data_IF_758055309432
#
_entry.id   IF_758055309432
#
_cell.length_a   1.000
_cell.length_b   1.000
_cell.length_c   1.000
_cell.angle_alpha   90.00
_cell.angle_beta   90.00
_cell.angle_gamma   90.00
#
_symmetry.space_group_name_H-M   'P 1'
#
loop_
_entity.id
_entity.type
_entity.pdbx_description
1 polymer ?
#
# COMPACT_ATOMS: atom_id res chain seq x y z
N UNK A 1 4.80 -38.36 -19.43
CA UNK A 1 4.54 -39.63 -19.09
C UNK A 1 3.57 -40.31 -18.79
N UNK A 2 3.05 -41.78 -19.17
CA UNK A 2 1.62 -42.09 -19.21
C UNK A 2 2.18 -42.33 -18.05
N UNK A 3 1.50 -41.69 -16.91
CA UNK A 3 0.93 -42.64 -15.41
C UNK A 3 0.45 -43.83 -15.23
N UNK A 4 -0.37 -44.26 -16.26
CA UNK A 4 -0.93 -45.33 -16.45
C UNK A 4 -1.09 -46.33 -16.99
N UNK A 5 -0.67 -47.68 -16.46
CA UNK A 5 -0.10 -48.69 -17.51
C UNK A 5 -1.41 -49.50 -17.11
N UNK A 6 -2.15 -49.82 -18.42
CA UNK A 6 -3.40 -51.01 -18.19
C UNK A 6 -2.91 -52.17 -17.69
N UNK A 7 -3.48 -52.59 -16.53
CA UNK A 7 -3.25 -53.83 -16.17
C UNK A 7 -5.09 -54.41 -16.23
N UNK A 8 -5.27 -55.72 -17.06
CA UNK A 8 -6.43 -56.53 -16.67
C UNK A 8 -7.04 -56.13 -15.31
N UNK A 9 -8.23 -56.43 -15.02
CA UNK A 9 -8.71 -56.68 -13.50
C UNK A 9 -9.10 -58.12 -13.35
N UNK A 10 -8.46 -58.30 -12.43
CA UNK A 10 -8.95 -59.84 -11.77
C UNK A 10 -9.43 -59.27 -10.95
N UNK A 11 -10.55 -60.16 -10.58
CA UNK A 11 -11.53 -60.28 -9.74
C UNK A 11 -11.09 -60.40 -8.77
N UNK A 12 -10.60 -60.26 -7.61
CA UNK A 12 -10.26 -61.44 -6.27
C UNK A 12 -10.59 -60.58 -5.08
N UNK A 13 -11.44 -61.28 -4.15
CA UNK A 13 -12.42 -61.29 -2.91
C UNK A 13 -11.70 -60.28 -2.01
N UNK A 14 -10.30 -59.28 -2.25
CA UNK A 14 -9.33 -58.83 -1.34
C UNK A 14 -9.49 -57.52 -1.65
N UNK A 15 -9.96 -56.78 -2.34
CA UNK A 15 -10.21 -55.52 -2.63
C UNK A 15 -10.94 -54.89 -1.38
N UNK A 16 -10.07 -53.61 -0.71
CA UNK A 16 -10.29 -52.95 0.24
C UNK A 16 -11.93 -52.47 0.12
N UNK A 17 -12.86 -52.38 0.88
CA UNK A 17 -14.41 -51.83 0.56
C UNK A 17 -14.66 -51.22 1.81
N UNK A 18 -14.98 -49.76 1.87
CA UNK A 18 -15.13 -48.30 2.87
C UNK A 18 -16.59 -48.53 3.01
N UNK A 19 -16.48 -48.26 4.17
CA UNK A 19 -17.71 -48.05 5.09
C UNK A 19 -19.19 -47.61 3.67
N UNK A 20 -18.56 -46.11 3.05
CA UNK A 20 -19.33 -45.65 2.16
C UNK A 20 -19.63 -46.63 1.04
N UNK A 21 -19.58 -47.65 0.92
CA UNK A 21 -19.41 -48.36 -0.47
C UNK A 21 -19.87 -49.84 0.38
N UNK A 22 -20.35 -50.41 1.25
CA UNK A 22 -21.10 -51.21 1.79
C UNK A 22 -22.32 -51.81 1.67
N UNK A 23 -23.36 -50.59 1.24
CA UNK A 23 -24.21 -50.56 0.64
C UNK A 23 -24.52 -51.94 -0.68
N UNK A 24 -23.55 -51.51 -1.79
CA UNK A 24 -23.63 -51.49 -3.07
C UNK A 24 -23.33 -53.18 -3.29
N UNK A 25 -24.31 -53.44 -4.36
CA UNK A 25 -24.13 -54.89 -4.70
C UNK A 25 -23.31 -55.54 -5.29
N UNK A 26 -22.79 -56.60 -5.78
CA UNK A 26 -21.51 -57.12 -6.23
C UNK A 26 -21.08 -56.92 -7.49
N UNK A 27 -22.42 -56.36 -8.17
CA UNK A 27 -21.91 -56.16 -9.35
C UNK A 27 -21.55 -54.34 -9.34
N UNK A 28 -22.51 -53.45 -8.93
CA UNK A 28 -21.77 -52.05 -8.61
C UNK A 28 -20.36 -52.17 -8.64
N UNK A 29 -20.06 -52.57 -7.45
CA UNK A 29 -18.97 -52.93 -7.06
C UNK A 29 -17.77 -53.53 -8.32
N UNK A 30 -18.16 -54.44 -8.52
CA UNK A 30 -16.99 -54.97 -9.74
C UNK A 30 -17.25 -53.50 -10.66
N UNK A 31 -18.00 -52.97 -10.92
CA UNK A 31 -18.34 -52.21 -12.50
C UNK A 31 -17.10 -51.00 -11.52
N UNK A 32 -17.44 -50.43 -10.45
CA UNK A 32 -16.67 -49.43 -9.66
C UNK A 32 -15.23 -49.81 -10.16
N UNK A 33 -14.75 -50.83 -9.31
CA UNK A 33 -13.21 -51.16 -9.44
C UNK A 33 -12.92 -52.02 -10.36
N UNK A 34 -13.66 -51.99 -11.90
CA UNK A 34 -12.97 -52.27 -12.79
C UNK A 34 -12.78 -50.75 -13.83
N UNK A 35 -13.85 -49.26 -13.26
CA UNK A 35 -14.08 -48.33 -14.14
C UNK A 35 -12.47 -47.37 -13.54
N UNK A 36 -12.13 -47.88 -12.68
CA UNK A 36 -10.55 -47.19 -11.87
C UNK A 36 -9.55 -48.17 -12.08
N UNK A 37 -8.28 -47.55 -11.28
CA UNK A 37 -7.22 -48.02 -10.87
C UNK A 37 -6.46 -47.78 -9.77
N UNK A 38 -6.31 -48.74 -8.93
CA UNK A 38 -5.77 -49.11 -7.58
C UNK A 38 -4.50 -48.38 -7.59
N UNK A 39 -3.96 -47.72 -6.71
CA UNK A 39 -3.04 -47.21 -6.46
C UNK A 39 -2.74 -47.15 -4.98
N UNK A 40 -1.45 -47.75 -4.52
CA UNK A 40 -0.70 -48.34 -3.22
C UNK A 40 0.44 -47.05 -3.14
N UNK A 41 0.14 -46.50 -2.18
CA UNK A 41 0.88 -45.19 -1.62
C UNK A 41 1.35 -45.32 -0.59
N UNK A 42 3.33 -45.50 -0.77
CA UNK A 42 3.43 -45.04 0.56
C UNK A 42 3.17 -44.18 1.60
N UNK A 43 3.86 -43.95 2.53
CA UNK A 43 4.14 -43.14 3.74
C UNK A 43 4.81 -41.99 3.05
N UNK A 44 4.28 -40.65 2.86
CA UNK A 44 4.59 -39.56 2.28
C UNK A 44 4.68 -39.74 0.72
N UNK A 45 4.47 -40.48 0.25
CA UNK A 45 4.33 -40.07 -1.29
C UNK A 45 3.60 -39.45 -2.19
N UNK A 46 3.73 -38.56 -2.99
CA UNK A 46 3.04 -37.14 -3.56
C UNK A 46 2.65 -37.37 -4.85
N UNK A 47 1.17 -37.54 -5.12
CA UNK A 47 0.69 -37.36 -6.61
C UNK A 47 0.31 -35.92 -6.73
N UNK A 48 1.55 -35.17 -7.57
CA UNK A 48 0.99 -33.97 -7.71
C UNK A 48 0.22 -34.06 -8.90
N UNK A 49 -1.13 -33.36 -8.99
CA UNK A 49 -2.48 -33.33 -9.93
C UNK A 49 -2.25 -32.11 -10.72
N UNK A 50 -2.11 -32.72 -12.40
CA UNK A 50 -1.33 -30.96 -13.10
C UNK A 50 -2.91 -30.92 -13.91
N UNK A 51 -2.60 -30.35 -15.21
CA UNK A 51 -3.73 -29.89 -15.98
C UNK A 51 -3.86 -31.14 -16.93
N UNK A 52 -3.20 -32.18 -16.73
CA UNK A 52 -2.99 -33.16 -17.90
C UNK A 52 -4.21 -34.14 -17.24
N UNK A 53 -4.21 -34.29 -15.79
CA UNK A 53 -5.25 -35.06 -15.23
C UNK A 53 -6.46 -34.74 -14.34
N UNK A 54 -7.07 -33.90 -15.27
CA UNK A 54 -8.07 -32.90 -14.62
C UNK A 54 -9.35 -33.58 -14.57
N UNK A 55 -9.59 -34.75 -14.72
CA UNK A 55 -11.12 -35.23 -14.99
C UNK A 55 -11.04 -36.44 -14.39
N UNK A 56 -10.48 -36.92 -12.94
CA UNK A 56 -10.19 -37.99 -12.52
C UNK A 56 -10.80 -37.97 -10.75
N UNK A 57 -11.55 -38.39 -10.42
CA UNK A 57 -11.74 -38.92 -9.08
C UNK A 57 -11.39 -39.46 -8.17
N UNK A 58 -10.83 -39.39 -7.09
CA UNK A 58 -9.82 -40.59 -6.21
C UNK A 58 -10.69 -39.83 -5.03
N UNK A 59 -11.52 -41.57 -5.32
CA UNK A 59 -11.87 -42.26 -3.83
C UNK A 59 -10.84 -42.93 -3.02
N UNK A 60 -10.37 -42.45 -1.78
CA UNK A 60 -9.09 -43.33 -1.08
C UNK A 60 -10.32 -44.34 -0.46
N UNK A 61 -9.62 -45.70 -0.79
CA UNK A 61 -10.13 -46.95 -0.41
C UNK A 61 -9.53 -47.43 1.27
N UNK A 62 -8.32 -47.02 2.01
CA UNK A 62 -7.87 -47.13 3.05
C UNK A 62 -6.93 -46.03 2.88
N UNK A 63 -6.87 -45.60 4.68
CA UNK A 63 -6.13 -44.92 4.70
C UNK A 63 -6.10 -43.94 5.19
N UNK A 64 -5.14 -42.66 5.43
CA UNK A 64 -5.04 -40.80 5.33
C UNK A 64 -4.62 -40.42 4.35
N UNK A 65 -5.07 -39.53 3.67
CA UNK A 65 -4.47 -38.29 2.61
C UNK A 65 -4.38 -37.31 3.12
N UNK A 66 -3.68 -36.44 2.64
CA UNK A 66 -3.79 -34.26 2.65
C UNK A 66 -3.95 -34.04 1.39
N UNK A 67 -4.74 -33.30 0.85
CA UNK A 67 -4.63 -32.32 -0.51
C UNK A 67 -3.96 -31.54 0.05
N UNK A 68 -2.92 -30.83 -0.26
CA UNK A 68 -2.77 -29.56 -0.76
C UNK A 68 -3.11 -28.58 -1.80
N UNK A 69 -3.46 -27.56 -1.80
CA UNK A 69 -3.40 -26.87 -2.62
C UNK A 69 -2.61 -25.15 -2.13
N UNK A 70 -2.31 -24.61 -3.44
CA UNK A 70 -1.25 -22.84 -3.28
C UNK A 70 -3.03 -21.90 -3.74
N UNK A 71 -3.02 -21.53 -3.20
CA UNK A 71 -4.68 -20.10 -3.39
C UNK A 71 -3.61 -19.05 -3.48
N UNK A 72 -3.59 -18.72 -4.49
CA UNK A 72 -2.13 -16.82 -5.11
C UNK A 72 -1.63 -17.18 -3.75
N UNK A 73 -0.55 -18.30 -3.89
CA UNK A 73 0.68 -18.04 -2.41
C UNK A 73 0.56 -18.73 -1.08
N UNK A 74 -1.21 -19.00 -0.72
CA UNK A 74 -0.90 -19.01 0.39
C UNK A 74 -1.58 -20.92 0.29
N UNK A 75 -1.04 -21.20 1.22
CA UNK A 75 -0.96 -22.80 1.38
C UNK A 75 -2.62 -23.37 2.12
N UNK A 76 -3.42 -24.01 1.45
CA UNK A 76 -4.86 -24.38 2.14
C UNK A 76 -4.74 -26.45 2.14
N UNK A 77 -4.83 -26.47 2.81
CA UNK A 77 -5.03 -28.24 3.15
C UNK A 77 -6.21 -28.72 3.92
N UNK A 78 -6.86 -30.05 3.18
CA UNK A 78 -7.53 -30.72 4.07
C UNK A 78 -7.32 -32.37 4.13
N UNK A 79 -7.44 -32.76 5.31
CA UNK A 79 -7.33 -34.24 5.56
C UNK A 79 -8.63 -35.14 4.78
N UNK A 80 -8.41 -35.86 4.07
CA UNK A 80 -9.06 -37.20 3.49
C UNK A 80 -8.71 -38.61 4.17
N UNK A 81 -10.12 -38.76 4.47
CA UNK A 81 -10.18 -40.08 5.32
C UNK A 81 -11.07 -41.57 4.57
N UNK A 82 -10.99 -42.28 4.45
CA UNK A 82 -11.35 -43.75 4.06
C UNK A 82 -12.64 -43.65 3.72
N UNK A 83 -12.44 -43.88 2.74
CA UNK A 83 -14.68 -43.34 1.57
C UNK A 83 -15.08 -41.97 1.53
N UNK A 84 -13.55 -41.14 1.37
CA UNK A 84 -13.68 -39.95 0.91
C UNK A 84 -13.26 -39.84 -0.50
N UNK A 85 -14.08 -38.45 -1.10
CA UNK A 85 -13.64 -38.79 -2.86
C UNK A 85 -13.37 -37.14 -2.75
N UNK A 86 -11.99 -37.13 -3.52
CA UNK A 86 -11.51 -35.78 -3.83
C UNK A 86 -11.41 -36.14 -5.77
N UNK A 87 -12.62 -34.77 -6.31
CA UNK A 87 -12.61 -34.43 -7.29
C UNK A 87 -11.60 -33.47 -7.82
N UNK A 88 -10.30 -33.73 -8.49
CA UNK A 88 -10.28 -32.55 -9.09
C UNK A 88 -10.87 -31.58 -10.39
N UNK A 89 -11.55 -30.65 -10.08
CA UNK A 89 -12.07 -29.69 -11.27
C UNK A 89 -11.48 -28.92 -11.97
N UNK A 90 -11.25 -29.13 -13.59
CA UNK A 90 -10.49 -28.16 -13.63
C UNK A 90 -10.20 -26.82 -13.69
N UNK A 91 -9.06 -26.59 -13.13
CA UNK A 91 -8.94 -25.01 -13.02
C UNK A 91 -8.97 -24.38 -14.11
N UNK A 92 -9.73 -23.76 -14.50
CA UNK A 92 -10.48 -22.66 -14.72
C UNK A 92 -10.43 -21.17 -14.03
N UNK A 93 -9.94 -21.33 -12.69
CA UNK A 93 -10.04 -20.16 -12.26
C UNK A 93 -8.26 -19.96 -11.54
N UNK A 94 -8.03 -18.65 -12.21
CA UNK A 94 -6.45 -18.00 -12.52
C UNK A 94 -5.72 -18.29 -11.00
N UNK A 95 -6.48 -18.66 -9.50
CA UNK A 95 -6.20 -18.17 -8.75
C UNK A 95 -5.43 -19.52 -8.11
N UNK A 96 -5.32 -20.69 -8.43
CA UNK A 96 -5.08 -21.93 -8.11
C UNK A 96 -3.44 -22.61 -8.84
N UNK A 97 -2.56 -22.31 -8.08
CA UNK A 97 -0.95 -22.75 -8.40
C UNK A 97 -0.54 -23.77 -9.02
N UNK A 98 -1.14 -24.86 -7.74
CA UNK A 98 -0.73 -26.52 -7.55
C UNK A 98 -1.90 -26.74 -6.73
N UNK A 99 -2.06 -28.16 -6.84
CA UNK A 99 -2.73 -29.20 -6.05
C UNK A 99 -1.88 -30.49 -6.41
N UNK A 100 -1.65 -31.05 -4.84
CA UNK A 100 -1.02 -32.37 -4.74
C UNK A 100 -1.87 -33.40 -3.55
N UNK A 101 -1.47 -34.32 -3.68
CA UNK A 101 -2.14 -35.56 -2.89
C UNK A 101 -1.23 -35.98 -2.26
N UNK A 102 -1.04 -36.09 -0.90
CA UNK A 102 0.28 -36.63 -0.53
C UNK A 102 -0.25 -37.82 1.01
N UNK A 103 -0.06 -38.98 0.96
CA UNK A 103 -0.13 -40.34 1.87
C UNK A 103 0.36 -39.86 3.19
N UNK A 104 -0.33 -39.72 4.22
CA UNK A 104 0.32 -39.42 5.56
C UNK A 104 0.26 -40.92 5.93
N UNK A 105 -0.07 -41.80 5.26
CA UNK A 105 0.29 -43.31 6.06
C UNK A 105 0.15 -43.99 4.44
N UNK A 106 0.38 -45.58 4.80
CA UNK A 106 0.21 -46.27 3.79
C UNK A 106 -1.28 -46.25 3.43
N UNK A 107 -1.45 -46.02 1.91
CA UNK A 107 -3.11 -45.40 1.58
C UNK A 107 -3.10 -45.89 -0.07
N UNK A 108 -4.62 -46.42 0.04
CA UNK A 108 -4.84 -47.10 -1.13
C UNK A 108 -5.89 -46.29 -1.84
N UNK A 109 -5.59 -45.90 -2.77
CA UNK A 109 -6.33 -44.99 -3.68
C UNK A 109 -6.93 -45.52 -5.04
N UNK A 110 -8.52 -45.31 -5.31
CA UNK A 110 -8.68 -45.53 -6.64
C UNK A 110 -8.91 -44.53 -7.53
N UNK A 111 -8.32 -44.25 -8.66
CA UNK A 111 -8.35 -43.30 -9.33
C UNK A 111 -9.24 -43.28 -10.64
N UNK A 112 -10.70 -42.78 -11.01
CA UNK A 112 -11.42 -43.10 -11.58
C UNK A 112 -11.76 -42.42 -12.61
N UNK A 113 -11.37 -42.08 -14.19
CA UNK A 113 -11.76 -41.29 -15.18
C UNK A 113 -13.14 -40.71 -15.06
N UNK A 114 -13.61 -39.23 -15.29
CA UNK A 114 -14.65 -38.81 -15.52
C UNK A 114 -15.59 -39.32 -16.53
N UNK A 115 -14.99 -39.80 -17.87
CA UNK A 115 -15.50 -40.20 -18.69
C UNK A 115 -16.10 -41.70 -18.60
N UNK A 116 -15.46 -42.50 -17.30
CA UNK A 116 -15.76 -43.66 -17.06
C UNK A 116 -16.76 -43.61 -15.76
N UNK A 117 -17.09 -42.41 -15.67
CA UNK A 117 -18.08 -42.16 -14.60
C UNK A 117 -19.46 -42.32 -14.83
N UNK A 118 -19.84 -41.74 -15.81
CA UNK A 118 -21.10 -41.94 -16.81
C UNK A 118 -21.66 -43.42 -17.34
N UNK A 119 -20.29 -44.38 -17.71
CA UNK A 119 -21.13 -45.89 -17.29
C UNK A 119 -21.29 -46.48 -16.15
N UNK A 120 -20.85 -46.07 -15.15
CA UNK A 120 -21.73 -46.42 -13.05
C UNK A 120 -22.78 -46.39 -12.77
N UNK A 121 -23.54 -47.29 -12.46
CA UNK A 121 -24.92 -47.10 -12.14
C UNK A 121 -24.92 -45.37 -11.14
N UNK A 122 -26.60 -45.32 -11.78
CA UNK A 122 -27.15 -43.71 -10.90
C UNK A 122 -26.64 -43.83 -9.50
N UNK A 123 -26.49 -44.86 -8.47
CA UNK A 123 -26.36 -44.75 -7.47
C UNK A 123 -24.85 -44.66 -6.95
N UNK A 124 -24.40 -45.39 -8.03
CA UNK A 124 -22.43 -45.36 -7.46
C UNK A 124 -21.97 -44.09 -7.89
N UNK A 125 -22.62 -43.28 -8.98
CA UNK A 125 -22.62 -41.83 -9.07
C UNK A 125 -23.18 -41.23 -8.06
N UNK A 126 -24.23 -41.06 -7.83
CA UNK A 126 -24.54 -40.53 -6.54
C UNK A 126 -23.94 -40.51 -5.30
N UNK A 127 -23.44 -41.44 -5.19
CA UNK A 127 -22.41 -42.02 -3.79
C UNK A 127 -21.00 -41.08 -3.98
N UNK A 128 -20.10 -41.15 -5.08
CA UNK A 128 -19.42 -40.74 -5.71
C UNK A 128 -19.48 -38.92 -5.56
N UNK A 129 -20.55 -38.74 -6.37
CA UNK A 129 -20.54 -36.81 -6.28
C UNK A 129 -20.82 -36.75 -4.46
N UNK A 130 -21.73 -36.83 -4.22
CA UNK A 130 -22.03 -36.80 -2.64
C UNK A 130 -20.72 -36.54 -2.11
N UNK A 131 -19.51 -37.55 -1.97
CA UNK A 131 -18.88 -37.81 -1.41
C UNK A 131 -18.08 -36.47 -1.43
N UNK A 132 -17.58 -36.31 -2.85
CA UNK A 132 -16.40 -35.05 -3.67
C UNK A 132 -17.31 -33.80 -3.45
N UNK A 133 -18.13 -33.40 -3.40
CA UNK A 133 -18.91 -32.55 -2.40
C UNK A 133 -18.93 -32.07 -1.54
N UNK A 134 -18.78 -33.42 -0.49
CA UNK A 134 -18.42 -33.61 1.13
C UNK A 134 -17.17 -32.66 1.30
N UNK A 135 -16.30 -33.40 0.71
CA UNK A 135 -14.92 -32.79 0.98
C UNK A 135 -14.58 -31.26 0.37
N UNK A 136 -14.73 -31.24 -0.97
CA UNK A 136 -14.87 -29.85 -1.34
C UNK A 136 -15.58 -28.63 -0.32
N UNK A 137 -16.96 -29.09 0.02
CA UNK A 137 -17.41 -28.22 1.18
C UNK A 137 -16.73 -28.04 2.36
N UNK A 138 -16.16 -29.31 2.64
CA UNK A 138 -15.42 -29.06 3.83
C UNK A 138 -14.66 -28.16 4.06
N UNK A 139 -13.49 -28.09 2.69
CA UNK A 139 -12.29 -27.24 2.02
C UNK A 139 -12.73 -25.83 2.36
N UNK A 140 -13.72 -25.58 1.78
CA UNK A 140 -14.45 -24.68 1.78
C UNK A 140 -14.94 -23.61 3.21
N UNK A 141 -15.63 -24.70 3.89
CA UNK A 141 -16.09 -24.23 5.10
C UNK A 141 -14.68 -23.36 6.06
N UNK A 142 -13.66 -24.59 5.97
CA UNK A 142 -12.33 -24.08 6.63
C UNK A 142 -11.22 -23.23 6.26
N UNK A 143 -11.75 -22.75 4.81
CA UNK A 143 -10.80 -21.20 4.67
C UNK A 143 -11.80 -20.23 4.81
N UNK A 144 -13.19 -20.19 4.54
CA UNK A 144 -13.99 -19.05 4.82
C UNK A 144 -13.67 -18.90 6.70
N UNK A 145 -13.73 -20.09 7.45
CA UNK A 145 -13.63 -20.14 9.19
C UNK A 145 -11.93 -19.32 9.19
N UNK A 146 -11.01 -19.86 8.13
CA UNK A 146 -9.68 -19.04 8.40
C UNK A 146 -9.52 -17.52 8.06
N UNK A 147 -10.54 -17.52 6.61
CA UNK A 147 -10.58 -15.66 6.49
C UNK A 147 -11.48 -14.78 7.71
N UNK A 148 -12.23 -15.33 7.79
CA UNK A 148 -13.18 -14.82 9.34
C UNK A 148 -11.89 -14.39 10.61
N UNK A 149 -11.17 -15.18 11.18
CA UNK A 149 -10.46 -15.37 11.96
C UNK A 149 -8.95 -14.36 11.68
N UNK A 150 -8.81 -14.30 10.66
CA UNK A 150 -7.66 -13.41 10.03
C UNK A 150 -7.98 -11.88 9.70
N UNK A 151 -9.46 -11.73 9.33
CA UNK A 151 -9.89 -10.14 9.36
C UNK A 151 -10.65 -9.88 10.78
N UNK A 152 -10.82 -10.76 11.60
CA UNK A 152 -10.91 -10.34 13.26
C UNK A 152 -9.48 -9.99 13.56
N UNK A 153 -8.33 -10.58 13.18
CA UNK A 153 -7.39 -9.90 13.42
C UNK A 153 -6.48 -9.20 13.39
N UNK A 154 -7.13 -8.63 11.94
CA UNK A 154 -6.44 -7.45 11.48
C UNK A 154 -7.65 -5.97 12.30
N UNK A 155 -8.74 -6.37 11.77
CA UNK A 155 -9.76 -5.38 12.96
C UNK A 155 -8.66 -4.78 14.29
N UNK A 156 -8.48 -5.85 14.85
CA UNK A 156 -7.89 -5.90 16.13
C UNK A 156 -6.39 -5.19 16.35
N UNK A 157 -5.81 -5.72 15.22
CA UNK A 157 -4.07 -4.97 15.06
C UNK A 157 -4.25 -3.54 14.53
N UNK A 158 -5.54 -2.78 13.85
CA UNK A 158 -5.73 -1.84 13.19
C UNK A 158 -6.49 -0.82 14.26
N UNK A 159 -7.19 -1.63 15.61
CA UNK A 159 -7.36 -0.95 16.92
C UNK A 159 -6.32 -0.92 17.61
N UNK A 160 -5.37 -1.65 17.87
CA UNK A 160 -3.88 -1.76 18.35
C UNK A 160 -3.32 -0.03 18.11
N UNK A 161 -2.93 -0.35 17.04
CA UNK A 161 -2.12 0.62 16.33
C UNK A 161 -3.10 1.87 16.60
N UNK A 162 -4.22 1.96 15.87
CA UNK A 162 -4.65 3.21 16.45
C UNK A 162 -4.90 3.74 17.58
N UNK A 163 -4.96 2.77 19.17
CA UNK A 163 -4.44 3.08 20.36
C UNK A 163 -3.00 3.59 20.79
N UNK A 164 -2.47 2.88 20.37
CA UNK A 164 -0.45 3.28 20.39
C UNK A 164 -0.49 4.68 19.90
N UNK A 165 -0.80 5.29 18.40
CA UNK A 165 -0.69 6.50 18.43
C UNK A 165 -1.58 7.59 19.38
N UNK A 166 -2.98 6.73 19.52
CA UNK A 166 -3.48 7.99 20.43
C UNK A 166 -2.79 8.32 22.30
N UNK A 167 -2.32 7.53 22.49
CA UNK A 167 -1.21 7.45 23.58
C UNK A 167 0.54 8.52 23.13
N UNK A 168 0.74 8.39 22.04
CA UNK A 168 1.28 9.25 21.89
C UNK A 168 0.93 10.10 21.68
N UNK A 169 0.01 10.61 20.83
CA UNK A 169 -0.50 12.54 21.05
C UNK A 169 -1.19 13.21 22.19
N UNK A 170 -1.49 11.79 23.27
CA UNK A 170 -1.44 12.14 24.90
C UNK A 170 0.03 13.07 25.57
N UNK A 171 0.94 12.55 25.15
CA UNK A 171 2.47 12.50 25.64
C UNK A 171 2.57 13.97 25.06
N UNK A 172 2.20 14.17 23.47
CA UNK A 172 2.64 15.91 22.52
C UNK A 172 1.61 17.40 23.35
N UNK A 173 0.26 16.59 23.78
CA UNK A 173 -0.19 17.72 24.59
C UNK A 173 0.23 17.82 26.22
N UNK A 174 1.17 17.15 27.13
CA UNK A 174 1.74 17.33 27.81
C UNK A 174 2.01 19.07 28.20
N UNK A 175 2.36 19.06 29.32
CA UNK A 175 2.46 20.66 29.93
C UNK A 175 3.83 21.54 29.25
N UNK A 176 4.80 20.15 29.54
CA UNK A 176 6.25 19.97 29.28
C UNK A 176 6.70 20.50 28.01
N UNK A 177 5.77 19.43 27.06
CA UNK A 177 5.79 19.70 25.70
C UNK A 177 5.22 20.69 25.00
N UNK A 178 4.34 21.63 25.25
CA UNK A 178 3.56 22.65 25.12
C UNK A 178 4.29 23.87 25.33
N UNK A 179 5.03 23.74 26.45
CA UNK A 179 5.66 24.53 26.94
C UNK A 179 7.03 24.98 25.89
N UNK A 180 7.07 23.99 25.62
CA UNK A 180 8.29 24.05 24.62
C UNK A 180 8.12 24.70 23.02
N UNK A 181 7.02 24.18 22.71
CA UNK A 181 6.39 24.49 21.43
C UNK A 181 5.79 25.94 21.71
N UNK A 182 5.70 26.33 22.36
CA UNK A 182 5.55 27.87 22.92
C UNK A 182 6.42 28.96 22.80
N UNK A 183 7.81 28.36 22.72
CA UNK A 183 9.11 29.00 22.63
C UNK A 183 9.87 28.46 21.09
N UNK A 184 9.46 28.59 20.13
CA UNK A 184 9.86 27.81 19.01
C UNK A 184 8.55 29.44 18.42
N UNK A 185 9.94 29.98 17.61
CA UNK A 185 9.66 31.62 17.03
C UNK A 185 8.31 31.09 15.97
N UNK A 186 7.58 32.21 15.70
CA UNK A 186 6.50 31.86 14.31
C UNK A 186 7.03 32.36 13.17
N UNK A 187 6.49 31.81 12.34
CA UNK A 187 6.75 32.42 11.02
C UNK A 187 6.78 33.87 10.90
N UNK A 188 7.58 34.50 9.87
CA UNK A 188 7.92 36.07 10.05
C UNK A 188 6.31 36.31 9.87
N UNK A 189 5.67 37.67 10.11
CA UNK A 189 4.60 37.93 9.46
C UNK A 189 3.94 37.46 7.89
N UNK A 190 4.76 38.27 6.94
CA UNK A 190 4.84 38.03 5.98
C UNK A 190 4.39 36.74 5.02
N UNK A 191 4.92 35.69 5.97
CA UNK A 191 5.14 34.65 5.46
C UNK A 191 4.06 33.80 5.83
N UNK A 192 3.53 33.84 7.15
CA UNK A 192 2.18 33.55 7.54
C UNK A 192 0.68 34.13 6.64
N UNK A 193 0.88 35.58 6.48
CA UNK A 193 0.15 36.34 5.72
C UNK A 193 -0.19 35.75 4.64
N UNK A 194 1.44 35.49 3.37
CA UNK A 194 1.33 34.68 2.22
C UNK A 194 0.33 33.66 2.57
N UNK A 195 0.33 32.18 3.50
CA UNK A 195 0.09 31.12 3.78
C UNK A 195 -1.95 31.11 3.76
N UNK A 196 -1.90 32.21 4.69
CA UNK A 196 -3.45 32.71 4.92
C UNK A 196 -4.32 33.27 3.61
N UNK A 197 -3.52 33.75 3.14
CA UNK A 197 -4.28 33.96 1.80
C UNK A 197 -4.83 33.30 0.84
N UNK A 198 -3.40 32.29 0.55
CA UNK A 198 -3.44 30.78 0.29
C UNK A 198 -4.60 29.89 0.31
N UNK A 199 -5.53 29.94 1.48
CA UNK A 199 -6.37 28.98 1.69
C UNK A 199 -7.47 29.84 1.35
N UNK A 200 -8.04 30.72 0.71
CA UNK A 200 -9.10 31.60 0.23
C UNK A 200 -9.24 30.38 -1.13
N UNK A 201 -10.71 30.56 -1.51
CA UNK A 201 -10.93 29.56 -2.30
C UNK A 201 -11.12 29.88 -3.54
N UNK A 202 -10.63 31.18 -3.54
CA UNK A 202 -10.39 32.06 -5.10
C UNK A 202 -9.27 33.57 -5.09
N UNK A 203 -8.06 33.03 -4.31
CA UNK A 203 -7.25 34.50 -4.04
C UNK A 203 -6.97 34.11 -5.42
N UNK A 204 -7.03 35.48 -5.89
CA UNK A 204 -6.28 36.11 -7.44
C UNK A 204 -4.85 36.24 -6.97
N UNK A 205 -4.21 35.45 -8.10
CA UNK A 205 -2.61 35.67 -7.90
C UNK A 205 -1.84 36.86 -8.11
N UNK A 206 -3.00 38.00 -8.53
CA UNK A 206 -2.39 39.24 -8.72
C UNK A 206 -2.42 40.22 -7.52
N UNK A 207 -3.31 39.56 -6.12
CA UNK A 207 -2.89 39.83 -5.28
C UNK A 207 -1.54 39.74 -4.15
N UNK A 208 -1.73 38.57 -4.24
CA UNK A 208 -0.25 37.75 -3.58
C UNK A 208 0.96 38.37 -4.49
N UNK A 209 1.14 38.49 -6.00
CA UNK A 209 2.06 39.32 -6.31
C UNK A 209 1.95 40.74 -6.01
N UNK A 210 1.09 41.29 -6.01
CA UNK A 210 1.23 43.07 -5.37
C UNK A 210 1.55 43.06 -4.15
N UNK A 211 1.25 41.63 -3.13
CA UNK A 211 1.59 41.47 -1.83
C UNK A 211 3.22 41.51 -1.48
N UNK A 212 3.81 40.93 -2.37
CA UNK A 212 4.80 40.07 -2.21
C UNK A 212 5.58 41.91 -3.38
N UNK A 213 4.93 42.64 -4.11
CA UNK A 213 5.83 43.80 -4.75
C UNK A 213 6.11 44.87 -3.42
N UNK A 214 5.07 44.89 -2.60
CA UNK A 214 4.94 45.42 -1.79
C UNK A 214 5.81 45.25 -0.63
N UNK A 215 6.47 44.05 -0.38
CA UNK A 215 7.40 43.97 0.73
C UNK A 215 8.94 43.72 0.25
N UNK A 216 9.40 44.93 0.02
CA UNK A 216 11.05 44.95 -0.13
C UNK A 216 12.45 43.39 -0.14
N UNK A 217 11.82 43.30 1.43
CA UNK A 217 12.58 42.14 1.39
C UNK A 217 12.25 40.82 0.65
N UNK A 218 10.80 40.46 0.39
CA UNK A 218 10.08 39.44 -0.14
C UNK A 218 10.04 39.90 -1.64
N UNK A 219 10.15 40.66 -2.00
CA UNK A 219 10.41 41.14 -3.66
C UNK A 219 12.47 41.18 -3.62
N UNK A 220 13.12 41.27 -3.15
CA UNK A 220 14.38 40.89 -3.33
C UNK A 220 14.87 39.77 -3.56
N UNK A 221 14.15 38.83 -2.17
CA UNK A 221 14.46 37.56 -2.42
C UNK A 221 14.27 36.48 -3.42
N UNK A 222 13.18 37.12 -3.97
CA UNK A 222 12.36 36.62 -5.34
C UNK A 222 13.26 36.79 -6.63
N UNK A 223 13.66 38.35 -6.85
CA UNK A 223 14.56 38.75 -7.88
C UNK A 223 15.96 38.24 -7.51
N UNK A 224 16.30 37.78 -6.34
CA UNK A 224 17.87 37.47 -6.22
C UNK A 224 17.98 36.14 -6.71
N UNK A 225 17.14 35.61 -6.47
CA UNK A 225 16.58 34.29 -6.61
C UNK A 225 16.77 33.82 -8.30
N UNK A 226 15.80 34.44 -8.91
CA UNK A 226 15.48 34.66 -10.31
C UNK A 226 16.56 34.83 -11.05
N UNK A 227 17.11 36.03 -10.59
CA UNK A 227 18.49 36.52 -11.17
C UNK A 227 19.85 35.69 -10.98
N UNK A 228 20.00 34.91 -10.29
CA UNK A 228 21.22 34.11 -9.75
C UNK A 228 21.58 33.57 -10.97
N UNK A 229 22.86 33.21 -10.94
CA UNK A 229 23.07 32.21 -12.30
C UNK A 229 22.79 31.04 -12.37
N UNK A 230 22.30 30.12 -11.72
CA UNK A 230 21.59 29.11 -11.44
C UNK A 230 20.48 29.21 -12.30
N UNK A 231 19.70 30.03 -12.79
CA UNK A 231 19.24 30.40 -14.24
C UNK A 231 18.99 30.66 -15.63
N UNK A 232 20.33 31.10 -15.84
CA UNK A 232 20.98 31.51 -16.73
C UNK A 232 20.41 32.21 -17.85
N UNK A 233 19.46 33.08 -16.88
CA UNK A 233 19.22 34.11 -17.72
C UNK A 233 19.78 35.42 -18.69
N UNK A 234 19.38 35.53 -19.77
CA UNK A 234 20.20 36.43 -20.61
C UNK A 234 20.00 37.86 -20.28
N UNK A 235 18.91 37.84 -19.94
CA UNK A 235 18.38 39.38 -19.31
C UNK A 235 18.09 39.14 -18.10
N UNK A 236 18.53 40.16 -16.86
CA UNK A 236 17.89 40.53 -15.56
C UNK A 236 16.18 40.54 -15.43
N UNK A 237 15.99 40.17 -15.07
CA UNK A 237 14.36 39.88 -14.51
C UNK A 237 14.37 41.00 -13.06
N UNK A 238 13.86 42.83 -13.13
CA UNK A 238 13.66 43.36 -12.61
C UNK A 238 12.22 43.72 -11.92
N UNK A 239 11.56 42.77 -12.14
CA UNK A 239 9.88 42.83 -11.97
C UNK A 239 9.49 41.43 -11.24
N UNK A 240 8.69 41.10 -9.89
CA UNK A 240 8.19 40.34 -9.31
C UNK A 240 7.49 39.30 -10.32
N UNK A 241 6.15 40.24 -10.89
CA UNK A 241 5.09 39.56 -12.13
C UNK A 241 6.36 39.10 -13.47
N UNK A 242 7.21 39.48 -13.49
CA UNK A 242 7.89 38.23 -14.67
C UNK A 242 8.49 37.44 -13.89
N UNK A 243 9.15 37.46 -12.86
CA UNK A 243 9.54 36.58 -11.99
C UNK A 243 8.54 35.72 -11.76
N UNK A 244 7.12 35.71 -11.57
CA UNK A 244 5.90 34.60 -11.74
C UNK A 244 5.74 34.12 -12.88
N UNK A 245 5.83 35.39 -13.72
CA UNK A 245 5.76 34.50 -15.66
C UNK A 245 6.63 33.04 -15.39
N UNK A 246 7.81 33.48 -15.26
CA UNK A 246 8.92 32.65 -15.67
C UNK A 246 8.60 31.17 -14.45
N UNK A 247 8.92 31.39 -13.52
CA UNK A 247 8.71 30.20 -12.64
C UNK A 247 7.99 29.45 -11.77
N UNK A 248 6.39 30.49 -12.66
CA UNK A 248 5.01 30.13 -11.89
C UNK A 248 4.89 30.21 -10.16
N UNK A 249 3.25 30.58 -10.10
CA UNK A 249 3.34 31.10 -8.40
C UNK A 249 3.71 29.83 -7.76
N UNK A 250 3.24 28.69 -8.03
CA UNK A 250 3.22 27.64 -7.08
C UNK A 250 5.18 27.66 -6.70
N UNK A 251 5.77 27.67 -7.53
CA UNK A 251 7.55 27.77 -7.10
C UNK A 251 8.26 29.55 -6.41
N UNK A 252 7.08 30.19 -6.69
CA UNK A 252 7.74 31.80 -6.03
C UNK A 252 7.37 31.46 -4.34
N UNK A 253 5.70 30.67 -4.05
CA UNK A 253 5.29 30.60 -3.13
C UNK A 253 6.32 29.74 -2.28
N UNK A 254 6.84 28.20 -2.42
CA UNK A 254 6.94 27.40 -2.19
C UNK A 254 8.62 27.72 -1.74
N UNK A 255 9.27 28.88 -2.53
CA UNK A 255 10.76 29.59 -2.36
C UNK A 255 10.35 30.74 -1.13
N UNK A 256 9.35 31.25 -0.83
CA UNK A 256 9.01 31.94 0.22
C UNK A 256 9.07 31.62 1.30
N UNK A 257 8.25 30.61 1.15
CA UNK A 257 7.82 30.29 2.54
C UNK A 257 8.94 29.25 3.25
N UNK A 258 9.89 28.37 2.26
CA UNK A 258 10.92 27.59 2.47
C UNK A 258 12.22 28.49 3.66
N UNK A 259 12.24 29.89 2.41
CA UNK A 259 12.95 30.81 2.97
C UNK A 259 12.71 31.11 4.32
N UNK A 260 11.31 31.51 4.61
CA UNK A 260 10.94 32.19 5.75
C UNK A 260 10.70 30.26 7.05
N UNK A 261 10.38 29.55 6.74
CA UNK A 261 11.08 28.38 8.16
C UNK A 261 12.60 28.16 7.78
N UNK A 262 13.22 28.45 7.27
CA UNK A 262 14.70 28.66 7.21
C UNK A 262 14.83 29.69 8.09
N UNK A 263 14.50 30.48 8.29
CA UNK A 263 15.22 31.87 9.12
C UNK A 263 14.43 31.21 10.73
N UNK A 264 13.42 30.40 10.95
CA UNK A 264 13.11 30.33 12.80
C UNK A 264 13.91 28.94 12.25
N UNK A 265 14.53 27.97 11.81
CA UNK A 265 14.85 26.68 12.15
C UNK A 265 16.54 26.81 12.58
N UNK A 266 16.54 25.92 13.08
CA UNK A 266 18.52 25.45 13.09
C UNK A 266 19.11 25.60 12.13
N UNK A 267 20.39 26.33 12.33
CA UNK A 267 21.09 25.99 11.00
C UNK A 267 21.92 24.57 11.31
N UNK A 268 21.49 23.42 10.65
CA UNK A 268 21.86 22.32 10.89
C UNK A 268 20.99 21.49 9.90
N UNK A 269 22.42 19.77 9.14
CA UNK A 269 22.37 19.46 8.05
C UNK A 269 21.10 18.62 8.44
N UNK A 270 21.21 17.87 9.30
CA UNK A 270 19.38 17.37 9.55
C UNK A 270 18.40 17.96 9.44
N UNK A 271 17.81 19.25 10.15
CA UNK A 271 17.12 20.33 9.70
C UNK A 271 17.36 20.37 7.98
N UNK A 272 18.26 20.83 7.38
CA UNK A 272 18.43 20.99 5.91
C UNK A 272 17.65 19.84 5.41
N UNK A 273 18.49 18.50 5.77
CA UNK A 273 17.62 17.70 4.76
C UNK A 273 16.16 17.56 5.23
N UNK A 274 15.54 17.60 6.09
CA UNK A 274 14.07 17.50 6.46
C UNK A 274 13.06 18.76 5.65
N UNK A 275 14.06 19.72 5.34
CA UNK A 275 13.11 21.05 4.41
C UNK A 275 12.97 20.62 3.09
N UNK A 276 14.49 19.92 2.51
CA UNK A 276 14.34 19.21 1.32
C UNK A 276 13.46 18.24 1.35
N UNK A 277 13.28 17.57 2.12
CA UNK A 277 12.19 16.32 1.60
C UNK A 277 10.52 17.30 1.61
N UNK A 278 10.49 18.03 2.77
CA UNK A 278 9.27 18.15 2.58
C UNK A 278 9.00 19.61 1.43
N UNK A 279 10.10 20.34 0.90
CA UNK A 279 10.07 20.85 -0.44
C UNK A 279 9.47 20.18 -1.38
N UNK A 280 10.55 18.77 -1.84
CA UNK A 280 9.99 17.74 -3.09
C UNK A 280 8.88 17.34 -2.60
N UNK A 281 8.29 16.55 -1.65
CA UNK A 281 7.19 16.22 -1.16
C UNK A 281 6.05 17.19 -1.50
N UNK A 282 6.24 19.02 -1.25
CA UNK A 282 5.36 19.65 -1.83
C UNK A 282 5.04 19.81 -3.31
N UNK A 283 6.21 19.71 -4.25
CA UNK A 283 6.21 20.18 -5.30
C UNK A 283 5.70 18.49 -6.02
N UNK A 284 5.35 17.47 -5.38
CA UNK A 284 5.09 16.47 -5.92
C UNK A 284 3.51 16.11 -5.50
N UNK A 285 3.44 16.63 -4.22
CA UNK A 285 2.22 16.25 -3.86
C UNK A 285 1.05 18.08 -4.58
N UNK A 286 1.44 18.82 -5.30
CA UNK A 286 1.10 19.80 -6.10
C UNK A 286 0.84 19.76 -7.36
N UNK A 287 1.63 18.79 -8.19
CA UNK A 287 1.47 18.12 -9.28
C UNK A 287 -0.16 17.10 -9.10
N UNK A 288 -0.29 16.36 -8.20
CA UNK A 288 -1.09 15.18 -7.88
C UNK A 288 -2.49 16.12 -7.54
N UNK A 289 -2.53 17.11 -6.47
CA UNK A 289 -3.34 18.03 -6.71
C UNK A 289 -4.10 18.63 -7.58
N UNK A 290 -2.99 19.07 -8.87
CA UNK A 290 -3.90 19.16 -9.97
C UNK A 290 -3.94 18.37 -11.22
N UNK A 291 -3.50 16.91 -11.00
CA UNK A 291 -3.85 16.03 -12.11
C UNK A 291 -5.57 15.07 -11.48
N UNK A 292 -5.56 15.18 -10.27
CA UNK A 292 -6.82 14.82 -9.41
C UNK A 292 -7.91 15.75 -9.00
N UNK A 293 -7.43 17.08 -9.23
CA UNK A 293 -8.60 18.19 -8.66
C UNK A 293 -9.19 18.01 -7.92
N UNK A 294 -9.17 17.20 -6.61
CA UNK A 294 -9.56 16.65 -5.49
C UNK A 294 -9.65 17.88 -4.12
N UNK A 295 -8.60 18.62 -4.47
CA UNK A 295 -7.80 19.84 -3.37
C UNK A 295 -7.46 20.66 -3.90
N UNK A 296 -7.58 22.06 -3.19
CA UNK A 296 -6.82 22.91 -4.15
C UNK A 296 -5.41 22.81 -3.99
N UNK A 297 -4.45 22.77 -5.27
CA UNK A 297 -2.90 22.71 -5.51
C UNK A 297 -2.14 23.82 -4.20
N UNK A 298 -2.37 24.99 -4.10
CA UNK A 298 -1.99 26.13 -2.91
C UNK A 298 -2.40 25.37 -1.89
N UNK A 299 -3.12 25.07 -1.45
CA UNK A 299 -3.32 24.61 0.55
C UNK A 299 -2.66 23.10 0.59
N UNK A 300 -2.80 22.37 -0.81
CA UNK A 300 -1.37 21.16 -0.63
C UNK A 300 -0.16 21.56 -0.27
N UNK A 301 0.56 22.29 -1.40
CA UNK A 301 1.79 22.88 -1.34
C UNK A 301 2.12 23.34 0.36
N UNK A 302 0.94 23.99 0.65
CA UNK A 302 1.06 24.56 1.89
C UNK A 302 1.18 23.43 3.51
N UNK A 303 0.52 22.59 2.81
CA UNK A 303 0.51 21.48 3.79
C UNK A 303 1.68 20.36 3.46
N UNK A 304 2.32 20.09 2.29
CA UNK A 304 3.68 19.53 2.02
C UNK A 304 4.81 20.38 2.20
N UNK A 305 4.44 21.26 2.70
CA UNK A 305 6.28 22.53 2.95
C UNK A 305 5.93 22.11 5.06
N UNK A 306 5.00 21.87 5.46
CA UNK A 306 4.74 22.12 6.82
C UNK A 306 4.65 20.97 6.91
N UNK A 307 4.30 19.79 6.79
CA UNK A 307 4.15 18.13 6.91
C UNK A 307 5.03 17.93 8.46
N UNK A 308 6.01 17.78 7.89
CA UNK A 308 7.92 17.51 8.77
C UNK A 308 8.03 18.76 9.62
N UNK A 309 7.19 19.68 9.78
CA UNK A 309 8.13 20.77 10.92
C UNK A 309 8.37 20.26 12.54
N UNK A 310 7.58 18.99 12.81
CA UNK A 310 7.10 18.44 13.83
C UNK A 310 8.53 17.67 13.84
N UNK A 311 9.41 17.17 13.27
CA UNK A 311 10.97 15.96 13.37
C UNK A 311 12.07 17.46 13.52
N UNK A 312 11.49 18.36 13.29
CA UNK A 312 12.38 19.50 13.14
C UNK A 312 12.23 20.27 15.20
N UNK A 313 11.10 20.11 15.47
CA UNK A 313 11.01 20.29 16.78
C UNK A 313 11.58 19.44 17.76
N UNK A 314 11.47 18.06 16.88
CA UNK A 314 11.78 16.39 17.67
C UNK A 314 13.12 16.97 17.84
N UNK A 315 13.86 17.33 16.76
CA UNK A 315 15.56 17.28 16.66
C UNK A 315 15.96 18.35 17.48
N UNK A 316 15.25 19.82 17.51
CA UNK A 316 15.44 20.52 18.75
C UNK A 316 15.39 20.48 20.09
N UNK A 317 14.49 19.18 20.66
CA UNK A 317 14.14 19.15 21.97
C UNK A 317 15.41 17.96 22.19
N UNK A 318 15.28 16.97 21.11
CA UNK A 318 16.61 16.19 21.64
C UNK A 318 17.87 16.92 22.01
N UNK A 319 18.13 18.14 21.10
CA UNK A 319 19.82 18.48 21.38
C UNK A 319 19.70 19.25 22.76
N UNK A 320 18.53 20.13 22.84
CA UNK A 320 18.55 20.65 24.09
C UNK A 320 18.61 19.50 25.42
N UNK A 321 17.66 18.77 25.35
CA UNK A 321 17.60 17.84 26.47
C UNK A 321 18.15 16.58 26.60
N UNK A 322 19.71 16.37 25.75
CA UNK A 322 20.40 15.05 25.40
C UNK A 322 20.32 14.22 26.27
N UNK A 323 20.24 14.02 27.56
CA UNK A 323 19.82 13.35 28.69
C UNK A 323 18.65 12.26 28.74
N UNK A 324 17.69 12.77 27.80
CA UNK A 324 16.39 12.11 27.27
C UNK A 324 15.76 12.37 26.47
N UNK A 325 17.32 12.04 25.24
CA UNK A 325 16.86 12.28 24.11
C UNK A 325 15.88 11.07 23.45
N UNK A 326 15.81 9.92 24.10
CA UNK A 326 15.48 8.64 23.13
C UNK A 326 13.83 8.86 23.75
N UNK A 327 13.21 9.73 25.02
CA UNK A 327 11.94 10.00 25.30
C UNK A 327 11.16 10.42 23.81
N UNK A 328 12.10 11.58 23.61
CA UNK A 328 11.30 12.31 22.64
C UNK A 328 11.28 11.40 20.87
N UNK A 329 11.82 10.13 21.07
CA UNK A 329 12.09 9.41 19.83
C UNK A 329 10.93 8.86 19.64
N UNK A 330 9.98 8.84 20.79
CA UNK A 330 8.80 7.93 21.21
C UNK A 330 7.60 8.95 20.53
N UNK A 331 7.95 10.19 20.72
CA UNK A 331 6.33 11.23 20.02
C UNK A 331 6.18 11.20 19.02
N UNK A 332 5.20 11.44 18.31
CA UNK A 332 4.30 11.53 17.16
C UNK A 332 4.69 12.90 16.63
N UNK A 333 5.82 12.90 15.98
CA UNK A 333 6.40 14.01 15.11
C UNK A 333 5.18 14.78 14.19
N UNK A 334 4.12 14.31 13.45
CA UNK A 334 2.86 14.64 12.81
C UNK A 334 2.25 15.40 14.21
N UNK A 335 2.32 15.14 15.31
CA UNK A 335 1.25 15.88 16.50
C UNK A 335 1.71 16.85 16.78
N UNK A 336 3.01 17.03 17.31
CA UNK A 336 3.76 18.00 17.45
C UNK A 336 3.93 19.28 16.65
N UNK A 337 4.06 18.64 15.06
CA UNK A 337 3.62 19.49 14.07
C UNK A 337 2.31 20.21 13.94
N UNK A 338 1.62 19.25 14.22
CA UNK A 338 0.40 20.25 14.06
C UNK A 338 -0.09 20.89 15.12
N UNK A 339 0.49 20.32 16.87
CA UNK A 339 0.00 21.41 17.65
C UNK A 339 0.93 22.89 17.57
N UNK A 340 2.03 22.79 16.45
CA UNK A 340 3.18 24.17 16.22
C UNK A 340 2.26 24.98 15.48
N UNK A 341 1.77 24.40 14.64
CA UNK A 341 1.24 25.19 13.76
C UNK A 341 -0.10 25.52 14.10
N UNK A 342 -0.82 24.96 15.47
CA UNK A 342 -2.00 25.54 15.75
C UNK A 342 -1.76 26.76 16.63
N UNK A 343 -0.56 26.53 17.41
CA UNK A 343 -0.28 27.58 17.93
C UNK A 343 0.31 29.13 17.20
N UNK A 344 0.22 28.54 16.29
CA UNK A 344 1.11 29.82 15.12
C UNK A 344 -0.42 30.17 14.53
N UNK A 345 -1.42 29.36 14.93
CA UNK A 345 -2.84 30.44 14.34
C UNK A 345 -3.02 30.06 12.75
N UNK A 346 -2.36 29.08 12.37
CA UNK A 346 -2.74 28.42 11.17
C UNK A 346 -4.14 27.57 11.04
N UNK A 347 -4.41 27.37 10.25
CA UNK A 347 -6.07 27.10 10.04
C UNK A 347 -6.05 25.32 10.15
N UNK A 348 -7.59 25.09 10.55
CA UNK A 348 -7.68 23.79 10.77
C UNK A 348 -7.38 22.55 9.64
N UNK A 349 -7.62 23.05 8.61
CA UNK A 349 -7.82 21.82 7.54
C UNK A 349 -5.99 21.83 7.00
N UNK A 350 -5.05 22.62 7.59
CA UNK A 350 -3.47 22.64 7.18
C UNK A 350 -2.91 21.60 8.50
N UNK A 351 -3.32 22.01 9.80
CA UNK A 351 -2.99 21.44 10.87
C UNK A 351 -3.61 19.73 11.09
N UNK A 352 -4.55 19.84 10.76
CA UNK A 352 -5.25 18.39 11.15
C UNK A 352 -5.04 17.85 9.97
N UNK A 353 -4.47 18.29 8.57
CA UNK A 353 -4.38 16.44 7.43
C UNK A 353 -2.47 16.54 7.88
N UNK A 354 -1.96 17.32 8.53
CA UNK A 354 -0.14 17.08 9.01
C UNK A 354 -0.46 16.05 10.34
N UNK A 355 -1.50 16.15 11.14
CA UNK A 355 -1.68 15.92 12.12
C UNK A 355 -2.17 14.10 11.71
N UNK A 356 -2.45 13.77 10.72
CA UNK A 356 -3.20 12.81 10.82
C UNK A 356 -2.27 11.78 8.92
N UNK A 357 -1.61 12.33 8.41
CA UNK A 357 -0.53 12.26 7.36
C UNK A 357 -0.02 10.85 6.99
N UNK A 358 0.10 10.13 8.67
CA UNK A 358 0.31 8.54 8.49
C UNK A 358 -0.41 7.20 8.33
N UNK A 359 -2.15 8.23 8.44
CA UNK A 359 -3.34 7.14 8.93
C UNK A 359 -3.41 5.93 7.33
N UNK A 360 -3.16 6.93 6.28
CA UNK A 360 -3.33 6.16 4.86
C UNK A 360 -2.62 4.76 4.72
N UNK A 361 -1.33 4.66 5.55
CA UNK A 361 -0.66 3.57 5.89
C UNK A 361 -1.09 2.18 6.17
N UNK A 362 -2.21 2.21 7.19
CA UNK A 362 -2.71 1.13 7.80
C UNK A 362 -4.36 1.64 7.73
N UNK A 363 -4.53 2.71 7.39
CA UNK A 363 -6.52 2.82 7.42
C UNK A 363 -6.97 3.04 5.86
N UNK A 364 -8.40 2.74 5.11
CA UNK A 364 -8.66 2.46 4.03
C UNK A 364 -9.62 4.11 3.83
N UNK A 365 -9.26 4.24 2.51
CA UNK A 365 -10.09 5.65 2.29
C UNK A 365 -11.50 6.20 3.25
N UNK A 366 -11.95 5.03 3.24
CA UNK A 366 -13.78 4.97 3.46
C UNK A 366 -13.70 5.30 4.95
N UNK A 367 -12.66 4.45 6.08
CA UNK A 367 -12.42 5.23 7.78
C UNK A 367 -11.76 6.31 7.86
N UNK A 368 -11.40 7.34 7.02
CA UNK A 368 -10.90 8.39 6.98
C UNK A 368 -12.23 9.24 7.21
N UNK A 369 -11.96 10.60 8.27
CA UNK A 369 -12.59 11.97 8.05
C UNK A 369 -13.01 12.32 6.32
N UNK A 370 -14.09 12.67 6.28
CA UNK A 370 -14.67 13.07 5.10
C UNK A 370 -14.03 14.73 4.53
N UNK A 371 -13.77 15.34 5.33
CA UNK A 371 -13.55 16.64 5.18
C UNK A 371 -11.89 16.77 4.52
N UNK A 372 -10.75 16.12 5.20
CA UNK A 372 -9.81 16.10 5.09
C UNK A 372 -9.35 14.96 3.84
N UNK A 373 -9.85 13.98 4.03
CA UNK A 373 -9.57 12.41 2.96
C UNK A 373 -8.90 12.83 2.01
N UNK A 374 -9.04 14.21 1.33
CA UNK A 374 -8.43 14.04 0.04
C UNK A 374 -6.67 14.78 0.12
N UNK A 375 -6.85 15.93 0.67
CA UNK A 375 -5.53 16.18 1.09
C UNK A 375 -4.60 15.18 1.77
N UNK A 376 -5.43 14.25 2.64
CA UNK A 376 -4.51 13.11 3.38
C UNK A 376 -4.28 12.27 2.20
N UNK A 377 -4.60 12.23 1.58
CA UNK A 377 -4.45 11.06 0.08
C UNK A 377 -3.43 11.42 -0.42
N UNK A 378 -3.60 12.79 -1.00
CA UNK A 378 -2.56 13.36 -2.17
C UNK A 378 -1.34 13.36 -1.16
N UNK A 379 -1.29 14.17 0.16
CA UNK A 379 0.05 13.80 0.84
C UNK A 379 0.85 12.14 0.91
N UNK A 380 0.15 11.83 1.43
CA UNK A 380 0.64 10.09 1.23
C UNK A 380 1.03 9.72 0.01
N UNK A 381 0.48 9.64 -1.45
CA UNK A 381 0.62 9.07 -2.26
C UNK A 381 1.98 10.60 -2.65
N UNK A 382 2.42 11.33 -2.58
CA UNK A 382 3.50 12.38 -2.55
C UNK A 382 4.54 11.51 -1.87
N UNK A 383 4.50 11.08 -0.41
CA UNK A 383 5.56 10.17 0.06
C UNK A 383 5.75 9.15 -0.66
N UNK A 384 4.93 8.42 -0.83
CA UNK A 384 4.97 7.00 -2.13
C UNK A 384 5.93 7.51 -3.20
N UNK A 385 5.86 8.33 -3.50
CA UNK A 385 6.38 8.72 -4.89
C UNK A 385 7.59 9.55 -5.10
N UNK A 386 7.89 10.12 -3.51
CA UNK A 386 8.86 10.93 -3.48
C UNK A 386 9.83 9.83 -3.10
N UNK A 387 9.56 8.67 -2.18
CA UNK A 387 10.49 7.84 -1.85
C UNK A 387 11.10 6.48 -3.04
N UNK A 388 9.63 6.39 -3.77
CA UNK A 388 10.19 5.49 -4.68
C UNK A 388 10.85 5.94 -5.83
N UNK A 389 10.75 7.61 -6.54
CA UNK A 389 11.49 8.53 -6.90
C UNK A 389 12.95 8.13 -6.71
N UNK A 390 13.06 8.32 -5.22
CA UNK A 390 14.46 8.50 -4.53
C UNK A 390 15.20 7.03 -4.38
N UNK A 391 14.26 5.94 -5.32
CA UNK A 391 14.85 4.56 -4.74
C UNK A 391 14.62 4.18 -3.28
N UNK A 392 13.69 4.53 -2.19
CA UNK A 392 14.07 4.28 -1.09
C UNK A 392 12.72 3.34 -0.97
N UNK A 393 12.69 2.79 0.15
CA UNK A 393 11.27 2.64 0.40
C UNK A 393 10.16 2.89 1.16
N UNK A 394 8.79 2.83 0.13
CA UNK A 394 8.29 3.72 0.40
C UNK A 394 7.52 3.34 1.57
N UNK A 395 6.53 4.24 2.02
CA UNK A 395 5.59 3.81 3.40
C UNK A 395 4.69 2.52 2.40
N UNK A 396 3.85 2.25 3.51
CA UNK A 396 3.08 1.08 3.42
C UNK A 396 2.17 1.50 2.10
N UNK A 397 2.14 0.45 1.42
CA UNK A 397 1.46 0.35 -0.21
C UNK A 397 -0.14 -0.04 -0.09
N UNK A 398 -0.29 -0.73 1.01
CA UNK A 398 -1.59 -1.56 1.09
C UNK A 398 -2.83 -1.02 0.69
N UNK A 399 -2.96 0.44 0.61
CA UNK A 399 -4.32 1.19 0.28
C UNK A 399 -3.88 1.70 -0.57
N UNK A 400 -2.79 2.20 -1.64
CA UNK A 400 -2.56 2.71 -2.44
C UNK A 400 -3.45 2.70 -3.75
N UNK A 401 -4.31 1.49 -4.00
CA UNK A 401 -5.24 1.65 -5.53
C UNK A 401 -6.15 2.71 -4.84
N UNK A 402 -7.06 2.19 -3.93
CA UNK A 402 -7.63 2.88 -3.18
C UNK A 402 -8.23 4.30 -3.00
N UNK A 403 -6.53 4.80 -2.42
CA UNK A 403 -6.45 6.07 -2.43
C UNK A 403 -6.69 7.02 -4.26
N UNK A 404 -6.06 6.01 -4.64
CA UNK A 404 -5.72 6.33 -6.31
C UNK A 404 -7.60 6.67 -6.52
N UNK A 405 -8.31 5.66 -6.40
CA UNK A 405 -9.87 5.66 -6.54
C UNK A 405 -10.08 6.80 -6.38
N UNK A 406 -10.30 7.08 -4.81
CA UNK A 406 -10.67 8.02 -4.21
C UNK A 406 -10.35 9.80 -4.90
N UNK A 407 -9.11 9.67 -5.64
CA UNK A 407 -8.63 10.94 -6.23
C UNK A 407 -9.06 11.00 -7.61
N UNK A 408 -10.01 10.16 -8.25
CA UNK A 408 -10.24 9.94 -9.39
C UNK A 408 -9.54 9.74 -10.41
N UNK A 409 -8.13 9.16 -10.18
CA UNK A 409 -6.82 8.68 -10.73
C UNK A 409 -6.65 6.95 -10.70
N UNK A 410 -6.56 6.61 -11.96
CA UNK A 410 -6.21 5.36 -12.11
C UNK A 410 -5.42 4.45 -11.54
N UNK A 411 -5.98 3.12 -11.11
CA UNK A 411 -5.25 2.82 -10.11
C UNK A 411 -3.97 1.49 -10.37
N UNK A 412 -2.97 2.21 -11.23
CA UNK A 412 -2.07 1.95 -11.70
C UNK A 412 -1.45 1.39 -10.58
N UNK A 413 -0.42 0.27 -10.50
CA UNK A 413 0.63 0.32 -9.15
C UNK A 413 1.58 1.41 -9.05
N UNK A 414 2.14 1.72 -8.11
CA UNK A 414 2.63 3.03 -7.22
C UNK A 414 3.76 2.98 -8.47
N UNK A 415 5.05 2.04 -8.51
CA UNK A 415 6.09 2.39 -9.59
C UNK A 415 5.50 3.16 -10.71
N UNK A 416 4.71 2.28 -11.33
CA UNK A 416 4.03 2.95 -12.62
C UNK A 416 3.44 4.45 -13.01
N UNK A 417 2.53 4.68 -11.48
CA UNK A 417 1.94 6.02 -10.86
C UNK A 417 3.31 6.91 -11.09
N UNK A 418 4.52 6.89 -10.20
CA UNK A 418 5.61 8.22 -10.03
C UNK A 418 6.64 7.74 -11.23
N UNK A 419 6.78 6.82 -11.65
CA UNK A 419 7.97 6.78 -13.03
C UNK A 419 7.26 7.50 -14.16
N UNK A 420 5.82 6.70 -14.52
CA UNK A 420 5.18 7.30 -15.84
C UNK A 420 4.40 8.67 -15.92
N UNK A 421 4.12 9.06 -14.77
CA UNK A 421 3.17 9.78 -14.56
C UNK A 421 3.46 11.20 -14.03
N UNK A 422 4.39 10.97 -12.66
CA UNK A 422 4.72 11.97 -12.11
C UNK A 422 6.15 12.41 -12.63
N UNK A 423 6.92 11.49 -12.60
CA UNK A 423 8.46 11.79 -12.89
C UNK A 423 8.70 12.87 -14.36
N UNK A 424 8.00 12.32 -15.42
CA UNK A 424 7.66 13.22 -16.78
C UNK A 424 7.38 14.59 -16.64
N UNK A 425 6.35 15.14 -15.58
CA UNK A 425 5.54 15.98 -14.94
C UNK A 425 7.12 16.76 -14.54
N UNK A 426 7.66 16.48 -13.61
CA UNK A 426 8.45 17.15 -12.78
C UNK A 426 9.65 17.25 -13.97
N UNK A 427 10.48 16.49 -14.66
CA UNK A 427 11.15 16.89 -15.38
C UNK A 427 10.90 17.66 -16.42
N UNK A 428 9.89 17.89 -17.09
CA UNK A 428 8.84 18.76 -17.67
C UNK A 428 9.07 20.34 -17.65
N UNK A 429 9.05 20.32 -15.69
CA UNK A 429 9.08 21.20 -14.91
C UNK A 429 10.86 21.23 -14.01
N UNK A 430 11.60 21.11 -14.45
CA UNK A 430 12.99 21.09 -13.79
C UNK A 430 13.10 22.75 -13.85
N UNK A 431 13.00 23.11 -15.08
CA UNK A 431 14.36 24.23 -15.01
C UNK A 431 13.09 25.42 -14.33
N UNK A 432 11.92 25.18 -13.68
CA UNK A 432 10.99 25.89 -12.83
C UNK A 432 11.21 25.97 -11.55
N UNK A 433 12.07 24.89 -11.00
CA UNK A 433 12.52 24.29 -9.94
C UNK A 433 13.35 25.29 -8.91
N UNK A 434 13.23 25.48 -7.40
CA UNK A 434 14.57 25.93 -6.70
C UNK A 434 15.76 24.85 -7.17
N UNK A 435 17.24 25.60 -6.56
CA UNK A 435 18.38 24.90 -7.29
C UNK A 435 18.21 23.69 -6.41
N UNK A 436 17.97 23.55 -5.11
CA UNK A 436 18.32 22.82 -4.08
C UNK A 436 17.32 21.31 -4.76
N UNK A 437 15.69 21.71 -4.99
CA UNK A 437 14.76 20.73 -5.58
C UNK A 437 15.42 19.98 -7.32
N UNK A 438 15.76 21.00 -7.55
CA UNK A 438 16.05 20.64 -8.95
C UNK A 438 17.60 19.56 -8.99
N UNK A 439 18.47 20.52 -8.39
CA UNK A 439 19.73 19.03 -7.85
C UNK A 439 19.28 18.12 -7.44
N UNK A 440 18.79 17.49 -6.65
CA UNK A 440 17.77 16.41 -5.99
C UNK A 440 17.11 15.56 -7.05
N UNK A 441 16.72 16.78 -8.15
CA UNK A 441 15.44 15.66 -9.37
C UNK A 441 16.84 15.51 -10.42
N UNK A 442 17.29 16.29 -10.74
CA UNK A 442 18.10 15.48 -11.73
C UNK A 442 19.50 14.36 -11.35
N UNK A 443 19.85 14.21 -9.77
CA UNK A 443 19.91 13.07 -9.52
C UNK A 443 18.93 11.75 -9.75
N UNK A 444 17.91 12.25 -9.65
CA UNK A 444 16.24 11.01 -9.72
C UNK A 444 16.09 10.86 -11.10
N UNK A 445 16.08 11.64 -11.51
CA UNK A 445 15.57 11.81 -13.34
C UNK A 445 16.47 11.32 -14.38
N UNK A 446 17.66 10.96 -13.92
CA UNK A 446 18.30 10.19 -15.06
C UNK A 446 17.85 9.22 -15.46
N UNK A 447 18.05 8.96 -16.53
CA UNK A 447 17.76 7.50 -17.46
C UNK A 447 18.69 6.70 -16.64
N UNK A 448 18.05 5.42 -16.31
CA UNK A 448 19.28 4.51 -16.18
C UNK A 448 20.63 4.43 -16.85
N UNK A 449 21.89 4.43 -16.91
CA UNK A 449 23.02 4.29 -17.53
C UNK A 449 22.59 2.88 -18.50
N UNK A 450 22.39 3.15 -19.86
CA UNK A 450 22.39 2.09 -20.83
C UNK A 450 23.54 0.75 -20.18
N UNK A 451 23.27 -0.37 -19.54
CA UNK A 451 23.59 -1.12 -19.46
C UNK A 451 23.89 -2.23 -20.89
#
# INVERSE_FOLDING_TARGET
>A
MKLFTKSTPVVTQDKPCPAVLQGLDEEELSALYSAGQIQKLSPHQSLPLHQETTHTFFLLLRGTMQVSLSLRGSPQSIELREGDVWEFLPLSSPDIDACTLSAQEESMLLGIDHHLIDSLSSRVRSILYAKARTSLYRLLQKTLSEQVHLLDREEKLLSYIATVRSRSSDISRSDLVQSIIRKIPRLPTFAYDLAMKLQEEAVDTREVVMAIQNDPPLASLVLKTVNSAYYGLREKVADVYRAVLLLGFNNIYQLILSHALGSVMPRDPEAYKILNHSLLVSSIAYEIARLSKAAPPSMITTIGLLHDIGKIVLLLLQRKYSNIRDLFAVLDDAQIGAHLLQAWGLPENIYLVIARHYEPEFTPPDRLDSEYRSAIAILYIAHVCHDILLQQDPPSEIFFSEYMTLLGLPPHKSRYFCEETIAPILQKNLKRFPESIRTQLKAILRPPLSA
#
